data_IF_550694719522
#
_entry.id   IF_550694719522
#
_cell.length_a   1.000
_cell.length_b   1.000
_cell.length_c   1.000
_cell.angle_alpha   90.00
_cell.angle_beta   90.00
_cell.angle_gamma   90.00
#
_symmetry.space_group_name_H-M   'P 1'
#
loop_
_entity.id
_entity.type
_entity.pdbx_description
1 polymer ?
#
# COMPACT_ATOMS: atom_id res chain seq x y z
N UNK A 1 36.68 33.42 11.21
CA UNK A 1 35.17 33.54 10.44
C UNK A 1 35.38 32.94 8.73
N UNK A 2 35.55 31.85 9.23
CA UNK A 2 36.45 30.87 7.76
C UNK A 2 34.70 30.08 6.99
N UNK A 3 34.19 30.80 5.62
CA UNK A 3 33.92 30.09 4.22
C UNK A 3 34.50 29.63 3.78
N UNK A 4 35.11 28.06 4.29
CA UNK A 4 35.18 27.20 2.89
C UNK A 4 35.02 26.01 2.99
N UNK A 5 34.92 25.18 1.75
CA UNK A 5 33.95 24.57 0.66
C UNK A 5 33.70 23.25 2.25
N UNK A 6 32.34 22.67 2.02
CA UNK A 6 32.33 21.55 2.23
C UNK A 6 31.66 20.73 0.53
N UNK A 7 33.15 19.97 0.36
CA UNK A 7 33.06 19.31 -0.76
C UNK A 7 31.91 18.79 -1.26
N UNK A 8 31.79 18.33 -2.76
CA UNK A 8 31.46 17.04 -3.53
C UNK A 8 32.14 15.65 -2.36
N UNK A 9 31.53 15.65 -1.29
CA UNK A 9 31.81 13.67 -1.32
C UNK A 9 30.58 12.97 -2.15
N UNK A 10 30.90 11.84 -1.86
CA UNK A 10 30.13 10.79 -2.71
C UNK A 10 28.46 10.36 -2.08
N UNK A 11 27.86 11.68 -1.95
CA UNK A 11 26.51 10.73 -1.70
C UNK A 11 26.29 10.01 -2.35
N UNK A 12 25.82 8.53 -1.91
CA UNK A 12 25.35 7.47 -2.07
C UNK A 12 25.14 6.93 -3.29
N UNK A 13 26.76 6.05 -3.49
CA UNK A 13 27.40 5.11 -4.16
C UNK A 13 26.99 3.25 -3.94
N UNK A 14 25.14 3.74 -3.23
CA UNK A 14 24.24 2.34 -3.40
C UNK A 14 23.06 2.35 -3.99
N UNK A 15 23.17 2.59 -4.78
CA UNK A 15 22.45 2.82 -6.27
C UNK A 15 22.84 1.38 -7.05
N UNK A 16 22.23 0.83 -6.43
CA UNK A 16 22.20 -0.48 -7.83
C UNK A 16 22.75 -1.54 -7.85
N UNK A 17 24.08 -1.22 -7.83
CA UNK A 17 25.54 -2.20 -7.90
C UNK A 17 25.87 -3.86 -7.20
N UNK A 18 25.14 -3.50 -5.45
CA UNK A 18 25.63 -4.42 -4.65
C UNK A 18 24.83 -4.83 -3.80
N UNK A 19 23.16 -4.78 -4.81
CA UNK A 19 22.18 -5.40 -4.34
C UNK A 19 22.69 -7.31 -4.56
N UNK A 20 22.35 -7.93 -3.86
CA UNK A 20 22.33 -9.34 -4.20
C UNK A 20 21.37 -9.06 -4.97
N UNK A 21 21.52 -9.78 -6.39
CA UNK A 21 20.11 -9.81 -7.00
C UNK A 21 19.49 -11.15 -6.77
N UNK A 22 18.20 -10.69 -6.50
CA UNK A 22 17.28 -11.23 -6.47
C UNK A 22 15.89 -11.02 -7.54
N UNK A 23 16.61 -10.92 -8.26
CA UNK A 23 15.64 -10.81 -9.44
C UNK A 23 15.35 -12.02 -10.72
N UNK A 24 15.00 -13.00 -10.03
CA UNK A 24 14.98 -14.14 -11.16
C UNK A 24 13.27 -14.58 -11.25
N UNK A 25 12.33 -13.71 -11.71
CA UNK A 25 11.32 -14.25 -11.83
C UNK A 25 10.44 -12.89 -12.28
N UNK A 26 10.38 -12.98 -14.56
CA UNK A 26 9.45 -11.76 -14.86
C UNK A 26 7.92 -11.64 -14.16
N UNK A 27 8.00 -10.72 -13.71
CA UNK A 27 6.34 -10.45 -13.18
C UNK A 27 6.25 -10.83 -12.09
N UNK A 28 7.42 -10.47 -10.79
CA UNK A 28 7.49 -11.01 -9.39
C UNK A 28 7.01 -9.63 -8.29
N UNK A 29 6.36 -9.20 -7.70
CA UNK A 29 6.03 -8.08 -6.74
C UNK A 29 7.21 -8.20 -5.62
N UNK A 30 7.96 -6.34 -4.89
CA UNK A 30 8.89 -6.51 -4.44
C UNK A 30 8.64 -7.90 -3.05
N UNK A 31 9.19 -8.48 -1.99
CA UNK A 31 9.09 -9.55 -1.63
C UNK A 31 8.61 -11.06 -1.92
N UNK A 32 8.68 -11.02 -2.96
CA UNK A 32 8.22 -12.60 -3.27
C UNK A 32 8.87 -13.77 -3.32
N UNK A 33 9.90 -13.74 -2.45
CA UNK A 33 10.61 -14.92 -1.97
C UNK A 33 10.01 -15.35 -0.72
N UNK A 34 10.06 -16.85 -0.73
CA UNK A 34 9.83 -17.00 1.09
C UNK A 34 10.22 -15.98 2.15
N UNK A 35 9.16 -16.47 3.24
CA UNK A 35 10.44 -15.66 4.62
C UNK A 35 11.30 -16.26 5.07
N UNK A 36 11.11 -17.42 4.95
CA UNK A 36 12.24 -18.58 5.44
C UNK A 36 13.50 -18.30 4.59
N UNK A 37 13.28 -17.76 2.97
CA UNK A 37 14.57 -17.98 2.36
C UNK A 37 15.25 -16.55 2.42
N UNK A 38 14.22 -15.57 2.94
CA UNK A 38 15.01 -14.10 3.75
C UNK A 38 15.51 -14.30 5.05
N UNK A 39 15.18 -15.27 5.71
CA UNK A 39 15.95 -15.65 7.67
C UNK A 39 16.93 -15.92 7.05
N UNK A 40 17.05 -17.50 5.81
CA UNK A 40 18.34 -17.78 6.13
C UNK A 40 19.46 -16.81 5.25
N UNK A 41 18.81 -16.32 4.52
CA UNK A 41 19.91 -15.00 3.91
C UNK A 41 20.77 -14.33 4.63
N UNK A 42 19.56 -13.88 5.72
CA UNK A 42 20.16 -12.62 7.32
C UNK A 42 21.41 -13.75 7.77
N UNK A 43 20.86 -15.15 8.16
CA UNK A 43 21.67 -15.79 8.84
C UNK A 43 23.29 -16.41 8.33
N UNK A 44 23.02 -16.39 6.93
CA UNK A 44 24.15 -16.61 6.31
C UNK A 44 25.32 -15.35 6.00
N UNK A 45 24.50 -14.12 5.96
CA UNK A 45 24.91 -12.86 5.53
C UNK A 45 25.59 -12.52 7.55
N UNK A 46 25.28 -12.85 8.59
CA UNK A 46 25.83 -12.61 9.77
C UNK A 46 26.62 -13.33 9.82
N UNK A 47 26.84 -14.72 9.34
CA UNK A 47 28.42 -15.58 9.70
C UNK A 47 29.71 -15.26 8.83
N UNK A 48 29.27 -14.19 7.88
CA UNK A 48 30.65 -13.68 7.32
C UNK A 48 31.23 -12.39 7.94
N UNK A 49 30.28 -11.83 8.95
CA UNK A 49 30.64 -10.90 9.71
C UNK A 49 31.23 -11.08 11.06
N UNK A 50 32.66 -10.18 11.25
CA UNK A 50 33.61 -10.15 12.24
C UNK A 50 33.06 -9.35 13.35
N UNK A 51 34.18 -9.19 13.75
CA UNK A 51 34.28 -7.13 14.83
C UNK A 51 33.16 -6.18 13.80
N UNK A 52 32.25 -5.92 14.68
CA UNK A 52 31.54 -4.88 13.91
C UNK A 52 29.79 -5.61 13.74
N UNK A 53 29.85 -7.04 14.10
CA UNK A 53 28.26 -7.93 13.55
C UNK A 53 27.01 -6.95 13.79
N UNK A 54 27.11 -6.66 15.47
CA UNK A 54 26.16 -5.63 15.25
C UNK A 54 25.60 -4.39 14.71
N UNK A 55 26.81 -3.39 14.42
CA UNK A 55 26.51 -2.20 13.83
C UNK A 55 26.33 -2.27 12.47
N UNK A 56 26.92 -3.40 11.60
CA UNK A 56 26.27 -4.02 10.28
C UNK A 56 25.28 -4.40 9.99
N UNK A 57 24.71 -5.51 11.18
CA UNK A 57 23.43 -5.64 11.47
C UNK A 57 21.98 -4.79 11.59
N UNK A 58 22.68 -3.68 12.78
CA UNK A 58 21.75 -2.69 12.50
C UNK A 58 21.61 -1.49 11.69
N UNK A 59 22.23 -1.66 10.64
CA UNK A 59 22.17 -1.33 9.07
C UNK A 59 21.38 -1.69 8.38
N UNK A 60 21.27 -2.99 8.41
CA UNK A 60 20.68 -3.99 7.72
C UNK A 60 19.11 -3.40 8.35
N UNK A 61 18.60 -3.64 9.30
CA UNK A 61 17.63 -3.55 9.99
C UNK A 61 17.01 -2.72 9.51
N UNK A 62 17.27 -1.57 9.37
CA UNK A 62 16.65 0.15 8.86
C UNK A 62 16.41 -0.06 7.23
N UNK A 63 16.68 -1.23 6.78
CA UNK A 63 16.14 -1.62 5.18
C UNK A 63 14.77 -1.98 4.88
N UNK A 64 14.42 -3.03 5.78
CA UNK A 64 12.83 -3.64 6.08
C UNK A 64 12.17 -2.76 6.53
N UNK A 65 12.34 -1.57 7.47
CA UNK A 65 11.47 -1.02 8.19
C UNK A 65 10.79 0.30 7.23
N UNK A 66 12.19 0.78 6.31
CA UNK A 66 12.32 1.94 5.43
C UNK A 66 11.13 1.67 4.65
N UNK A 67 11.60 -0.04 4.22
CA UNK A 67 10.64 0.02 2.84
C UNK A 67 9.34 -0.22 3.42
N UNK A 68 8.62 -0.54 4.62
CA UNK A 68 7.40 -1.10 4.56
C UNK A 68 6.07 0.60 4.76
N UNK A 69 7.47 1.23 5.37
CA UNK A 69 6.75 2.71 6.01
C UNK A 69 6.32 3.18 4.71
N UNK A 70 7.22 3.41 3.77
CA UNK A 70 7.10 3.89 2.34
C UNK A 70 5.30 2.92 2.21
N UNK A 71 5.96 1.61 1.79
CA UNK A 71 4.55 0.78 1.43
C UNK A 71 3.24 0.92 1.89
N UNK A 72 3.28 1.16 3.01
CA UNK A 72 2.17 1.72 4.45
C UNK A 72 1.64 2.58 4.08
N UNK A 73 2.32 3.96 3.88
CA UNK A 73 1.82 5.26 3.34
C UNK A 73 0.98 5.05 2.10
N UNK A 74 1.55 4.76 1.02
CA UNK A 74 0.85 4.23 0.01
C UNK A 74 -0.53 3.81 0.18
N UNK A 75 -0.33 2.46 0.54
CA UNK A 75 -1.77 1.69 0.58
C UNK A 75 -2.89 2.59 1.63
N UNK A 76 -2.23 3.16 2.83
CA UNK A 76 -3.25 4.48 3.34
C UNK A 76 -3.67 5.54 2.93
N UNK A 77 -2.57 6.30 1.85
CA UNK A 77 -2.80 7.31 1.17
C UNK A 77 -4.57 6.31 -0.13
N UNK A 78 -3.95 5.28 -0.37
CA UNK A 78 -5.04 4.58 -1.14
C UNK A 78 -6.04 4.25 -0.73
N UNK A 79 -6.21 4.15 0.96
CA UNK A 79 -7.49 3.63 1.29
C UNK A 79 -8.39 5.52 1.64
N UNK A 80 -7.79 6.58 1.59
CA UNK A 80 -8.19 7.22 2.16
C UNK A 80 -8.86 8.66 0.07
N UNK A 81 -8.28 7.80 -0.56
CA UNK A 81 -8.54 8.24 -1.79
C UNK A 81 -10.30 7.24 -2.08
N UNK A 82 -9.97 6.27 -1.44
CA UNK A 82 -11.12 4.98 -2.10
C UNK A 82 -12.46 5.59 -1.23
N UNK A 83 -12.06 5.72 0.15
CA UNK A 83 -13.40 6.32 1.12
C UNK A 83 -14.16 7.89 0.28
N UNK A 84 -12.57 8.39 0.05
CA UNK A 84 -13.80 10.49 -0.62
C UNK A 84 -14.59 9.92 -1.70
N UNK A 85 -14.17 8.85 -2.42
CA UNK A 85 -14.94 8.45 -3.75
C UNK A 85 -16.04 7.72 -3.32
N UNK A 86 -16.15 6.71 -2.25
CA UNK A 86 -17.24 6.16 -1.60
C UNK A 86 -18.29 7.25 -1.20
N UNK A 87 -17.64 8.40 -0.47
CA UNK A 87 -18.28 9.70 -0.01
C UNK A 87 -19.37 10.14 -1.26
N UNK A 88 -18.58 10.87 -2.38
CA UNK A 88 -19.17 11.32 -3.52
C UNK A 88 -20.32 10.48 -3.96
N UNK A 89 -20.11 9.18 -3.86
CA UNK A 89 -20.84 8.17 -4.76
C UNK A 89 -22.39 8.07 -3.99
N UNK A 90 -22.21 8.24 -2.34
CA UNK A 90 -22.95 8.31 -1.73
C UNK A 90 -23.90 9.68 -1.80
N UNK A 91 -23.44 10.86 -2.23
CA UNK A 91 -24.34 12.16 -2.51
C UNK A 91 -24.69 11.83 -3.63
N UNK A 92 -24.48 11.07 -4.90
CA UNK A 92 -24.69 11.03 -5.81
C UNK A 92 -25.86 9.79 -5.98
N UNK A 93 -25.45 9.17 -5.03
CA UNK A 93 -27.02 8.36 -4.59
C UNK A 93 -28.38 8.86 -4.38
N UNK A 94 -28.00 10.48 -3.50
CA UNK A 94 -28.92 10.89 -2.53
C UNK A 94 -29.48 11.88 -3.60
N UNK A 95 -28.53 12.51 -4.47
CA UNK A 95 -28.76 13.15 -5.63
C UNK A 95 -30.12 12.83 -6.73
N UNK A 96 -29.63 11.32 -7.00
CA UNK A 96 -30.31 10.45 -7.82
C UNK A 96 -31.87 10.41 -7.19
N UNK A 97 -31.68 10.24 -5.73
CA UNK A 97 -33.26 9.56 -5.29
C UNK A 97 -33.96 10.84 -5.57
N UNK A 98 -32.92 11.93 -4.95
CA UNK A 98 -34.06 13.09 -4.76
C UNK A 98 -35.01 13.54 -5.97
N UNK A 99 -34.01 13.61 -7.15
CA UNK A 99 -34.65 13.60 -8.59
C UNK A 99 -35.68 12.75 -9.04
N UNK A 100 -35.35 11.42 -8.88
CA UNK A 100 -36.57 10.26 -8.73
C UNK A 100 -38.02 11.07 -8.52
N UNK A 101 -37.66 11.28 -6.83
CA UNK A 101 -39.07 11.87 -6.21
C UNK A 101 -39.46 12.97 -6.86
N UNK A 102 -38.68 13.77 -7.07
CA UNK A 102 -38.82 14.96 -8.16
C UNK A 102 -39.62 15.02 -8.85
N UNK A 103 -39.95 13.94 -9.80
CA UNK A 103 -40.72 13.67 -11.40
C UNK A 103 -42.32 13.55 -10.66
N UNK A 104 -43.06 14.33 -11.45
CA UNK A 104 -44.82 13.72 -11.12
C UNK A 104 -45.18 12.86 -12.31
N UNK A 105 -45.88 12.24 -11.26
CA UNK A 105 -46.85 10.18 -11.28
C UNK A 105 -47.33 10.81 -12.83
N UNK A 106 -47.98 11.78 -12.78
CA UNK A 106 -49.36 12.34 -13.85
C UNK A 106 -48.43 12.95 -14.72
N UNK A 107 -47.15 12.93 -15.31
CA UNK A 107 -46.51 13.73 -16.46
C UNK A 107 -46.79 13.00 -17.73
N UNK A 108 -46.47 13.87 -19.05
CA UNK A 108 -46.25 13.44 -20.11
C UNK A 108 -45.19 12.42 -20.80
N UNK A 109 -45.44 11.86 -21.62
CA UNK A 109 -44.60 10.38 -21.57
C UNK A 109 -42.77 10.74 -21.36
N UNK A 110 -42.55 11.65 -21.92
CA UNK A 110 -40.67 12.40 -21.17
C UNK A 110 -40.37 12.04 -20.29
N UNK A 111 -41.50 12.47 -19.29
CA UNK A 111 -41.30 12.60 -17.71
C UNK A 111 -41.01 11.05 -17.37
N UNK A 112 -41.78 9.73 -18.07
CA UNK A 112 -41.78 8.33 -18.05
C UNK A 112 -39.87 7.86 -18.61
N UNK A 113 -40.17 8.50 -19.48
CA UNK A 113 -38.60 8.13 -20.05
C UNK A 113 -37.48 8.72 -19.13
N UNK A 114 -37.40 9.88 -18.40
CA UNK A 114 -36.74 10.71 -17.78
C UNK A 114 -36.51 9.90 -16.23
N UNK A 115 -37.71 9.53 -15.99
CA UNK A 115 -38.09 8.56 -14.47
C UNK A 115 -36.74 7.35 -14.85
N UNK A 116 -37.44 7.08 -15.82
CA UNK A 116 -36.57 4.90 -16.41
C UNK A 116 -35.28 5.43 -16.08
N UNK A 117 -34.70 6.24 -16.62
CA UNK A 117 -33.25 6.78 -16.84
C UNK A 117 -32.45 7.03 -15.64
N UNK A 118 -33.30 8.22 -14.97
CA UNK A 118 -32.90 8.19 -13.54
C UNK A 118 -32.54 6.90 -12.75
N UNK A 119 -33.92 6.44 -12.80
CA UNK A 119 -34.07 5.06 -11.61
C UNK A 119 -32.89 3.78 -12.15
N UNK A 120 -32.86 3.89 -13.41
CA UNK A 120 -31.50 2.66 -14.12
C UNK A 120 -30.39 3.27 -13.27
N UNK A 121 -29.82 4.85 -13.54
CA UNK A 121 -28.87 4.89 -12.75
C UNK A 121 -28.83 5.37 -11.56
N UNK A 122 -29.63 5.28 -10.68
CA UNK A 122 -29.78 5.06 -9.40
C UNK A 122 -29.50 3.64 -8.96
N UNK A 123 -29.97 2.92 -9.30
CA UNK A 123 -30.02 1.12 -9.00
C UNK A 123 -28.30 0.60 -9.18
N UNK A 124 -27.71 1.61 -10.28
CA UNK A 124 -26.12 1.26 -11.06
C UNK A 124 -25.26 1.59 -9.59
N UNK A 125 -25.71 3.10 -9.04
CA UNK A 125 -25.10 3.48 -8.14
C UNK A 125 -24.78 3.01 -7.14
N UNK A 126 -26.25 2.35 -6.64
CA UNK A 126 -27.14 1.72 -4.97
C UNK A 126 -25.67 0.34 -5.24
N UNK A 127 -26.05 -0.53 -6.67
CA UNK A 127 -25.58 -1.60 -6.50
C UNK A 127 -23.54 -1.31 -6.18
N UNK A 128 -23.37 -0.31 -6.94
CA UNK A 128 -21.66 -0.33 -7.06
C UNK A 128 -21.37 0.24 -5.53
N UNK A 129 -22.20 1.25 -4.89
CA UNK A 129 -21.97 0.78 -3.47
C UNK A 129 -21.73 -0.05 -2.73
N UNK A 130 -23.00 -0.89 -2.87
CA UNK A 130 -22.88 -2.14 -1.67
C UNK A 130 -21.92 -3.32 -2.41
N UNK A 131 -21.15 -2.93 -3.04
CA UNK A 131 -20.20 -3.87 -3.59
C UNK A 131 -19.21 -3.54 -3.21
N UNK A 132 -18.94 -2.10 -3.10
CA UNK A 132 -17.18 -1.35 -2.66
C UNK A 132 -17.50 -1.16 -0.85
N UNK A 133 -18.69 -1.27 -0.38
CA UNK A 133 -18.94 -1.31 1.27
C UNK A 133 -18.35 -2.66 1.50
N UNK A 134 -18.68 -3.62 1.36
CA UNK A 134 -18.33 -5.17 1.28
C UNK A 134 -16.48 -5.15 0.94
N UNK A 135 -16.02 -4.54 0.13
CA UNK A 135 -14.58 -4.29 0.08
C UNK A 135 -14.08 -3.62 1.05
N UNK A 136 -14.87 -2.90 1.05
CA UNK A 136 -13.93 -1.99 2.53
C UNK A 136 -13.05 -2.53 3.49
N UNK A 137 -13.47 -3.55 4.00
CA UNK A 137 -13.13 -4.50 4.86
C UNK A 137 -11.94 -5.00 4.74
N UNK A 138 -11.84 -5.58 3.30
CA UNK A 138 -10.89 -6.48 2.71
C UNK A 138 -9.54 -5.31 2.53
N UNK A 139 -9.68 -4.36 2.41
CA UNK A 139 -8.68 -3.33 1.90
C UNK A 139 -8.22 -2.72 3.52
N UNK A 140 -8.98 -2.80 4.80
CA UNK A 140 -8.41 -2.50 6.03
C UNK A 140 -7.80 -3.27 6.36
N UNK A 141 -7.26 -4.48 6.09
CA UNK A 141 -6.48 -5.79 6.58
C UNK A 141 -5.36 -5.82 5.84
N UNK A 142 -5.35 -5.26 5.00
CA UNK A 142 -4.06 -5.43 3.72
C UNK A 142 -2.51 -5.02 4.79
N UNK A 143 -3.12 -3.49 5.41
CA UNK A 143 -1.62 -2.91 6.19
C UNK A 143 -0.82 -4.10 7.47
N UNK A 144 -2.07 -4.81 7.62
CA UNK A 144 -1.62 -5.86 8.60
C UNK A 144 -0.66 -7.06 8.30
N UNK A 145 -1.41 -7.65 7.31
CA UNK A 145 -0.75 -8.68 6.39
C UNK A 145 0.77 -8.11 6.03
N UNK A 146 0.70 -6.89 5.19
CA UNK A 146 2.05 -6.55 5.05
C UNK A 146 2.75 -6.25 6.19
N UNK A 147 2.45 -5.75 7.34
CA UNK A 147 3.54 -5.67 8.54
C UNK A 147 3.97 -7.12 8.45
N UNK A 148 3.87 -8.28 8.42
CA UNK A 148 3.75 -9.46 8.79
C UNK A 148 5.37 -9.98 8.19
N UNK A 149 5.44 -9.85 7.08
CA UNK A 149 7.08 -10.53 6.05
C UNK A 149 8.36 -9.67 7.02
N UNK A 150 7.91 -7.95 7.11
CA UNK A 150 9.34 -7.06 7.83
C UNK A 150 9.92 -7.48 8.67
N UNK A 151 8.20 -7.58 10.33
CA UNK A 151 8.26 -7.70 11.04
C UNK A 151 9.34 -9.41 11.54
N UNK A 152 9.10 -10.57 10.54
CA UNK A 152 9.95 -11.60 10.70
C UNK A 152 11.51 -11.24 10.10
N UNK A 153 11.21 -11.09 9.40
CA UNK A 153 13.25 -10.41 8.88
C UNK A 153 13.67 -10.17 10.01
N UNK A 154 12.60 -8.86 10.81
CA UNK A 154 13.00 -7.69 11.74
C UNK A 154 13.73 -8.75 13.32
N UNK A 155 12.99 -9.68 13.22
CA UNK A 155 13.63 -10.98 14.41
C UNK A 155 14.30 -11.67 14.08
N UNK A 156 14.52 -12.35 12.99
CA UNK A 156 15.80 -12.86 12.61
C UNK A 156 17.39 -11.80 12.56
N UNK A 157 17.07 -10.56 11.99
CA UNK A 157 18.68 -9.84 12.40
C UNK A 157 18.59 -9.36 13.41
N UNK A 158 17.72 -9.19 15.01
CA UNK A 158 17.71 -9.30 16.09
C UNK A 158 18.22 -10.37 16.84
N UNK A 159 17.67 -11.43 16.32
CA UNK A 159 18.36 -12.82 17.22
C UNK A 159 19.98 -12.83 16.52
N UNK A 160 20.09 -12.70 15.13
CA UNK A 160 21.72 -12.41 15.05
C UNK A 160 22.94 -11.72 16.15
N UNK A 161 21.72 -10.58 16.36
CA UNK A 161 22.69 -9.51 17.27
C UNK A 161 22.74 -9.99 18.35
N UNK A 162 21.74 -10.94 18.92
CA UNK A 162 22.25 -11.46 20.64
C UNK A 162 22.91 -12.71 20.19
N UNK A 163 23.90 -13.11 19.50
CA UNK A 163 24.65 -14.84 19.26
C UNK A 163 25.86 -14.10 19.51
#
# INVERSE_FOLDING_TARGET
>A
MVHQGLGNGPVNRWTTERRPDVTGVPGSPPGARPVEEGVSAIEAFAKTLGVGKDATLTLVFAGPIATIDAERSRIIAGIKRYAKRQRRLADRIRDLGAGLKGIPSDGPDESDARHAELYRQWTRATRMFDERERSLKALCHRPVVLERRPFMLSRAIMAEMER
#
